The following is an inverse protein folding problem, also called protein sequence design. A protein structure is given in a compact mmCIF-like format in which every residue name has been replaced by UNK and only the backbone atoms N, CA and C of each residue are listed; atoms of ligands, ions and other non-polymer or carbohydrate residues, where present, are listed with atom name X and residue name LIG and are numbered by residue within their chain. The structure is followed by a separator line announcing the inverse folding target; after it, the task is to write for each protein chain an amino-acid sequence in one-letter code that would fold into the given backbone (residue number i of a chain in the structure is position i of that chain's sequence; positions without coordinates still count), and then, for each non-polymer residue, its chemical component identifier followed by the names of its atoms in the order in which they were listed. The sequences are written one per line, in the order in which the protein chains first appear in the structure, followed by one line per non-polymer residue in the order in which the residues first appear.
data_IF_217827117786
#
_entry.id   IF_217827117786
#
_cell.length_a   1.000
_cell.length_b   1.000
_cell.length_c   1.000
_cell.angle_alpha   90.00
_cell.angle_beta   90.00
_cell.angle_gamma   90.00
#
_symmetry.space_group_name_H-M   'P 1'
#
loop_
_entity.id
_entity.type
_entity.pdbx_description
1 polymer ?
#
# COMPACT_ATOMS: atom_id res chain seq x y z
N UNK A 1 -6.03 18.67 -13.11
CA UNK A 1 -5.88 17.46 -13.25
C UNK A 1 -4.51 17.15 -12.85
N UNK A 2 -4.28 15.86 -12.14
CA UNK A 2 -2.67 15.69 -12.31
C UNK A 2 -2.88 13.94 -11.42
N UNK A 3 -1.66 13.12 -12.49
CA UNK A 3 -1.74 11.98 -11.86
C UNK A 3 -1.17 11.71 -10.81
N UNK A 4 -1.45 10.69 -10.08
CA UNK A 4 -1.36 10.09 -8.29
C UNK A 4 -0.67 8.74 -8.91
N UNK A 5 0.65 8.23 -8.23
CA UNK A 5 1.25 7.34 -8.32
C UNK A 5 0.94 6.72 -7.18
N UNK A 6 1.02 5.80 -6.88
CA UNK A 6 0.88 4.78 -6.06
C UNK A 6 1.79 3.31 -5.62
N UNK A 7 2.49 3.14 -4.59
CA UNK A 7 3.02 1.88 -5.08
C UNK A 7 1.92 0.54 -5.00
N UNK A 8 1.53 -0.78 -4.93
CA UNK A 8 0.89 -1.64 -5.80
C UNK A 8 0.12 -2.27 -4.59
N UNK A 9 1.42 -2.32 -3.60
CA UNK A 9 0.24 -2.83 -2.01
C UNK A 9 -0.67 -1.40 -1.48
N UNK A 10 0.02 -0.04 -1.55
CA UNK A 10 -1.12 1.17 -1.37
C UNK A 10 -2.57 0.78 -2.41
N UNK A 11 -2.40 0.63 -3.50
CA UNK A 11 -3.24 1.09 -4.53
C UNK A 11 -4.08 -0.28 -3.87
N UNK A 12 -3.40 -1.43 -3.68
CA UNK A 12 -4.41 -2.76 -2.95
C UNK A 12 -5.31 -2.71 -1.68
N UNK A 13 -4.48 -1.73 -1.24
CA UNK A 13 -5.08 -1.44 0.12
C UNK A 13 -6.17 -0.41 0.39
N UNK A 14 -6.13 0.92 -0.87
CA UNK A 14 -7.23 1.83 -1.28
C UNK A 14 -8.18 0.84 -1.71
N UNK A 15 -8.10 -0.04 -2.46
CA UNK A 15 -8.79 -0.62 -3.40
C UNK A 15 -10.21 -1.47 -2.59
N UNK A 16 -9.28 -2.10 -1.28
CA UNK A 16 -10.02 -2.92 -0.61
C UNK A 16 -11.01 -2.08 0.30
N UNK A 17 -10.42 -1.03 0.57
CA UNK A 17 -10.72 -0.41 2.00
C UNK A 17 -12.16 0.48 1.04
N UNK A 18 -12.16 0.72 -0.20
CA UNK A 18 -13.10 1.59 -1.08
C UNK A 18 -14.79 0.15 -1.31
N UNK A 19 -14.11 -0.87 -1.61
CA UNK A 19 -15.09 -1.64 -1.66
C UNK A 19 -15.86 -1.91 -0.57
N UNK A 20 -14.88 -2.34 1.13
CA UNK A 20 -15.91 -1.98 2.35
C UNK A 20 -16.63 -0.91 2.57
N UNK A 21 -16.03 -0.14 2.26
CA UNK A 21 -16.71 1.09 2.53
C UNK A 21 -18.41 1.75 1.54
N UNK A 22 -17.90 1.18 0.28
CA UNK A 22 -18.89 0.81 -0.38
C UNK A 22 -20.40 -0.44 -0.20
N UNK A 23 -19.99 -1.48 0.62
CA UNK A 23 -19.98 -2.23 0.98
C UNK A 23 -20.73 -2.46 2.02
N UNK A 24 -20.68 -1.28 3.29
CA UNK A 24 -20.95 -0.94 4.19
C UNK A 24 -22.25 0.19 3.75
N UNK A 25 -23.63 -0.54 4.56
CA UNK A 25 -25.37 0.11 4.30
C UNK A 25 -25.32 1.79 4.14
N UNK A 26 -23.91 2.56 4.07
CA UNK A 26 -24.22 4.00 3.70
C UNK A 26 -23.46 4.00 2.71
N UNK A 27 -22.91 3.16 1.69
CA UNK A 27 -22.64 3.20 0.32
C UNK A 27 -23.31 3.53 -0.62
N UNK A 28 -23.85 4.70 -0.86
CA UNK A 28 -24.69 5.30 -1.54
C UNK A 28 -24.55 4.89 -3.08
N UNK A 29 -25.21 3.96 -3.81
CA UNK A 29 -25.87 3.95 -5.19
C UNK A 29 -25.42 5.07 -6.13
N UNK A 30 -24.57 5.74 -6.51
CA UNK A 30 -24.23 7.16 -7.11
C UNK A 30 -23.52 7.85 -6.54
N UNK A 31 -22.84 7.41 -5.05
CA UNK A 31 -21.89 8.54 -4.47
C UNK A 31 -20.87 8.82 -4.96
N UNK A 32 -20.37 10.35 -5.19
CA UNK A 32 -18.52 10.48 -5.55
C UNK A 32 -17.58 9.19 -5.39
N UNK A 33 -17.45 8.33 -4.16
CA UNK A 33 -16.72 6.94 -4.20
C UNK A 33 -16.86 5.83 -4.86
N UNK A 34 -18.06 5.74 -5.32
CA UNK A 34 -18.71 4.67 -6.09
C UNK A 34 -18.04 5.11 -7.65
N UNK A 35 -18.37 6.48 -8.23
CA UNK A 35 -17.55 6.54 -9.32
C UNK A 35 -16.16 6.62 -9.45
N UNK A 36 -15.51 7.05 -8.60
CA UNK A 36 -13.83 7.00 -8.54
C UNK A 36 -14.03 5.30 -8.43
N UNK A 37 -14.40 4.80 -8.03
CA UNK A 37 -14.01 3.07 -7.66
C UNK A 37 -14.64 2.41 -9.30
N UNK A 38 -15.63 3.27 -10.01
CA UNK A 38 -15.62 1.90 -11.33
C UNK A 38 -14.28 2.77 -12.17
N UNK A 39 -14.26 3.95 -11.80
CA UNK A 39 -13.09 4.66 -13.22
C UNK A 39 -12.16 3.94 -12.78
N UNK A 40 -11.85 3.20 -11.63
CA UNK A 40 -10.29 2.33 -11.40
C UNK A 40 -10.58 0.87 -11.28
N UNK A 41 -11.71 0.44 -11.32
CA UNK A 41 -12.55 -0.98 -11.62
C UNK A 41 -11.53 -2.02 -12.34
N UNK A 42 -11.34 -1.63 -13.74
CA UNK A 42 -10.78 -2.69 -14.76
C UNK A 42 -9.60 -2.74 -14.59
N UNK A 43 -8.59 -1.69 -13.58
CA UNK A 43 -6.86 -1.42 -13.43
C UNK A 43 -7.21 -2.59 -11.89
N UNK A 44 -7.78 -2.47 -11.05
CA UNK A 44 -8.26 -3.26 -10.09
C UNK A 44 -8.32 -4.66 -10.07
N UNK A 45 -9.54 -4.84 -10.97
CA UNK A 45 -9.75 -6.29 -11.30
C UNK A 45 -8.47 -6.93 -12.37
N UNK A 46 -8.03 -6.54 -12.86
CA UNK A 46 -6.41 -7.07 -13.72
C UNK A 46 -5.28 -7.23 -12.81
N UNK A 47 -5.33 -6.17 -11.98
CA UNK A 47 -4.34 -6.16 -11.13
C UNK A 47 -4.60 -7.54 -10.02
N UNK A 48 -5.33 -7.34 -9.32
CA UNK A 48 -6.10 -8.65 -8.20
C UNK A 48 -6.23 -10.08 -8.73
N UNK A 49 -6.38 -10.11 -10.09
CA UNK A 49 -6.46 -11.24 -10.80
C UNK A 49 -4.34 -11.29 -10.76
N UNK A 50 -4.25 -10.36 -11.16
CA UNK A 50 -2.37 -11.21 -11.92
C UNK A 50 -1.86 -11.69 -9.90
N UNK A 51 -2.35 -10.95 -9.01
CA UNK A 51 -1.99 -10.82 -7.44
C UNK A 51 -2.03 -12.65 -7.14
N UNK A 52 -3.29 -12.89 -7.51
CA UNK A 52 -4.12 -13.73 -7.12
C UNK A 52 -3.34 -14.55 -7.85
N UNK A 53 -3.28 -14.82 -9.14
CA UNK A 53 -2.52 -15.75 -10.08
C UNK A 53 -0.72 -15.95 -9.23
N UNK A 54 0.05 -14.78 -9.14
CA UNK A 54 1.26 -15.19 -8.43
C UNK A 54 1.38 -15.14 -7.30
N UNK A 55 0.38 -15.10 -6.63
CA UNK A 55 0.73 -15.85 -4.75
C UNK A 55 -0.35 -17.19 -4.83
N UNK A 56 -0.32 -17.76 -6.25
CA UNK A 56 -0.41 -19.51 -6.09
C UNK A 56 1.25 -20.24 -6.72
N UNK A 57 1.87 -19.61 -7.57
CA UNK A 57 2.55 -19.64 -8.80
C UNK A 57 4.11 -19.45 -8.27
N UNK A 58 3.78 -18.49 -7.78
CA UNK A 58 5.37 -17.27 -7.65
C UNK A 58 5.32 -16.42 -7.02
N UNK A 59 5.94 -16.49 -5.69
CA UNK A 59 6.01 -15.68 -4.13
C UNK A 59 7.00 -14.74 -4.36
N UNK A 60 8.03 -15.15 -5.20
CA UNK A 60 8.96 -13.98 -5.48
C UNK A 60 8.32 -12.77 -6.07
N UNK A 61 7.52 -12.74 -7.29
CA UNK A 61 7.19 -12.39 -8.47
C UNK A 61 6.06 -11.46 -7.69
N UNK A 62 5.46 -11.94 -6.72
CA UNK A 62 4.40 -11.67 -6.38
C UNK A 62 4.80 -10.53 -4.92
N UNK A 63 5.58 -10.45 -4.10
CA UNK A 63 6.67 -9.93 -3.44
C UNK A 63 6.96 -8.43 -4.28
N UNK A 64 8.10 -8.54 -5.44
CA UNK A 64 8.07 -7.82 -6.27
C UNK A 64 7.48 -6.89 -7.04
N UNK A 65 5.98 -7.54 -7.09
CA UNK A 65 5.09 -6.82 -7.58
C UNK A 65 4.47 -5.64 -6.87
N UNK A 66 4.03 -6.44 -5.11
CA UNK A 66 3.41 -5.89 -4.19
C UNK A 66 4.55 -4.72 -3.89
N UNK A 67 5.48 -4.52 -3.58
CA UNK A 67 6.84 -3.97 -2.77
C UNK A 67 7.28 -3.05 -3.75
N UNK A 68 7.80 -3.28 -4.84
CA UNK A 68 8.84 -2.63 -5.82
C UNK A 68 8.21 -1.93 -7.44
N UNK A 69 6.54 -2.29 -7.66
CA UNK A 69 5.81 -1.71 -8.99
C UNK A 69 4.81 -0.13 -7.82
N UNK A 70 5.02 0.48 -9.42
CA UNK A 70 4.00 1.57 -9.25
C UNK A 70 2.77 1.18 -10.04
N UNK A 71 1.19 1.52 -9.44
CA UNK A 71 0.25 2.23 -10.20
C UNK A 71 0.35 3.70 -10.06
N UNK A 72 -0.01 4.15 -11.87
CA UNK A 72 -0.05 5.05 -11.95
C UNK A 72 -1.93 5.70 -12.42
N UNK A 73 -2.30 6.28 -11.74
CA UNK A 73 -4.32 6.90 -11.63
C UNK A 73 -4.11 8.05 -12.34
N UNK A 74 -4.18 8.28 -13.52
CA UNK A 74 -4.30 9.16 -14.26
C UNK A 74 -5.94 10.38 -14.31
N UNK A 75 -5.17 11.62 -14.59
CA UNK A 75 -6.09 12.59 -14.64
C UNK A 75 -7.24 12.75 -13.16
N UNK A 76 -6.63 12.98 -12.05
CA UNK A 76 -6.81 12.27 -10.36
C UNK A 76 -7.48 14.39 -10.08
N UNK A 77 -8.32 14.44 -10.29
CA UNK A 77 -8.74 15.52 -9.52
C UNK A 77 -8.83 15.84 -8.46
N UNK A 78 -8.92 17.22 -7.73
CA UNK A 78 -9.08 17.51 -6.36
C UNK A 78 -10.22 17.08 -5.62
N UNK A 79 -11.08 16.86 -5.76
CA UNK A 79 -11.99 16.22 -5.19
C UNK A 79 -11.79 14.55 -5.18
N UNK A 80 -11.22 13.64 -6.40
CA UNK A 80 -11.00 12.43 -5.88
C UNK A 80 -9.60 12.55 -5.04
N UNK A 81 -8.65 13.31 -5.18
CA UNK A 81 -7.55 12.95 -4.45
C UNK A 81 -8.19 13.06 -3.21
N UNK A 82 -9.18 14.09 -2.40
CA UNK A 82 -9.89 14.16 -1.12
C UNK A 82 -10.52 13.25 -0.65
N UNK A 83 -10.99 12.40 -2.20
CA UNK A 83 -11.72 11.42 -1.88
C UNK A 83 -10.19 9.93 -1.25
N UNK A 84 -9.40 9.61 -1.95
CA UNK A 84 -8.62 8.94 -1.31
C UNK A 84 -8.11 9.31 -0.13
N UNK A 85 -7.88 10.31 0.21
CA UNK A 85 -6.93 10.94 1.69
C UNK A 85 -8.00 10.10 3.03
N UNK A 86 -9.71 10.65 2.39
CA UNK A 86 -10.27 9.98 3.47
C UNK A 86 -10.80 8.27 3.53
N UNK A 87 -9.81 8.06 2.41
CA UNK A 87 -10.33 6.36 2.23
C UNK A 87 -8.90 5.54 3.09
N UNK A 88 -7.58 6.33 2.95
CA UNK A 88 -6.69 6.48 3.33
C UNK A 88 -6.45 6.33 5.28
N UNK A 89 -7.23 7.69 5.04
CA UNK A 89 -7.16 7.80 6.55
C UNK A 89 -7.96 7.02 7.65
N UNK A 90 -8.97 6.07 6.74
CA UNK A 90 -9.98 4.66 7.05
C UNK A 90 -8.70 3.88 7.63
N UNK A 91 -7.73 3.21 6.43
CA UNK A 91 -7.02 2.29 6.42
C UNK A 91 -5.91 2.51 7.48
N UNK A 92 -5.31 3.72 7.68
CA UNK A 92 -4.29 4.40 8.92
C UNK A 92 -5.53 3.96 10.21
N UNK A 93 -6.44 4.01 10.32
CA UNK A 93 -7.16 3.76 11.71
C UNK A 93 -7.53 2.18 11.83
N UNK A 94 -7.54 1.64 10.57
CA UNK A 94 -7.68 -0.17 11.05
C UNK A 94 -5.80 -0.63 11.14
N UNK A 95 -5.00 0.30 10.77
CA UNK A 95 -3.88 -0.33 11.10
C UNK A 95 -3.57 -0.07 12.64
N UNK A 96 -3.74 1.10 12.97
CA UNK A 96 -3.24 1.44 14.20
C UNK A 96 -4.23 0.77 15.55
N UNK A 97 -5.48 0.56 14.73
CA UNK A 97 -6.61 -0.93 15.79
C UNK A 97 -5.51 -2.33 16.01
N UNK A 98 -4.91 -2.49 14.67
CA UNK A 98 -4.65 -3.88 14.53
C UNK A 98 -2.99 -3.67 15.33
N UNK A 99 -2.37 -3.04 15.04
CA UNK A 99 -0.91 -2.37 16.05
C UNK A 99 -0.96 -2.51 17.36
N UNK A 100 -2.50 -2.35 18.19
CA UNK A 100 -3.32 -1.86 19.43
C UNK A 100 -2.99 -3.45 20.24
N UNK A 101 -3.51 -4.01 19.27
CA UNK A 101 -3.75 -5.51 19.21
C UNK A 101 -3.02 -6.36 19.35
N UNK A 102 -1.66 -6.36 18.70
CA UNK A 102 -0.21 -7.12 18.58
C UNK A 102 0.54 -6.36 19.22
N UNK A 103 1.27 -7.85 19.89
CA UNK A 103 2.83 -7.43 20.55
C UNK A 103 3.52 -8.76 19.75
N UNK A 104 3.40 -9.04 18.62
CA UNK A 104 4.32 -9.99 18.13
C UNK A 104 5.28 -9.16 17.15
N UNK A 105 6.62 -9.20 17.46
CA UNK A 105 7.71 -8.35 16.69
C UNK A 105 7.56 -8.24 15.25
N UNK A 106 7.11 -9.63 14.68
CA UNK A 106 7.00 -9.35 12.74
C UNK A 106 5.81 -8.18 12.65
N UNK A 107 4.48 -8.76 13.45
CA UNK A 107 3.58 -7.48 13.18
C UNK A 107 3.78 -6.42 13.15
N UNK A 108 3.91 -6.04 14.47
CA UNK A 108 4.86 -4.60 14.57
C UNK A 108 5.82 -4.07 13.73
N UNK A 109 6.63 -4.65 13.19
CA UNK A 109 7.43 -4.07 12.23
C UNK A 109 6.66 -3.76 10.69
N UNK A 110 5.63 -5.18 10.33
CA UNK A 110 4.78 -4.69 9.28
C UNK A 110 3.75 -3.43 9.27
N UNK A 111 3.00 -3.58 9.92
CA UNK A 111 2.03 -2.36 10.23
C UNK A 111 2.37 -1.32 10.42
N UNK A 112 3.70 -1.44 11.30
CA UNK A 112 4.38 0.05 11.30
C UNK A 112 5.17 0.83 9.81
N UNK A 113 5.57 -0.31 9.34
CA UNK A 113 6.12 0.06 8.29
C UNK A 113 4.51 0.35 6.90
N UNK A 114 3.56 0.07 6.73
CA UNK A 114 2.70 0.41 6.40
C UNK A 114 2.10 1.87 6.76
N UNK A 115 1.98 2.06 8.15
CA UNK A 115 1.68 3.11 8.41
C UNK A 115 2.08 4.39 8.61
N UNK A 116 3.58 4.21 7.91
CA UNK A 116 4.32 5.09 7.78
C UNK A 116 4.57 5.69 6.48
N UNK A 117 4.69 4.75 5.69
CA UNK A 117 4.09 4.91 3.86
C UNK A 117 2.95 5.40 3.73
N UNK A 118 1.82 5.16 4.32
CA UNK A 118 0.61 5.94 3.56
C UNK A 118 0.65 7.15 4.45
N UNK A 119 1.47 7.40 5.45
CA UNK A 119 1.42 8.58 5.95
C UNK A 119 2.20 9.58 5.25
N UNK A 120 3.37 9.07 4.90
CA UNK A 120 3.73 10.00 3.44
C UNK A 120 2.94 10.23 2.25
N UNK A 121 2.20 9.36 1.59
CA UNK A 121 1.37 9.44 0.78
C UNK A 121 0.48 10.53 1.03
N UNK A 122 -0.01 10.61 2.42
CA UNK A 122 -1.04 11.20 2.41
C UNK A 122 -0.61 12.86 3.05
N UNK A 123 0.80 12.83 3.05
CA UNK A 123 1.99 14.36 3.15
C UNK A 123 1.76 14.74 1.82
N UNK A 124 2.53 13.87 0.67
CA UNK A 124 2.43 14.04 -0.77
C UNK A 124 1.03 14.77 -1.37
N UNK A 125 -0.30 13.67 -0.76
CA UNK A 125 -1.79 14.81 -1.16
C UNK A 125 -1.78 15.84 -0.93
N UNK A 126 -1.58 16.63 -0.13
CA UNK A 126 -1.79 17.58 0.31
C UNK A 126 -1.08 18.30 0.55
N UNK A 127 0.32 18.38 -0.05
CA UNK A 127 0.98 19.33 -0.63
C UNK A 127 0.52 19.82 -1.86
N UNK A 128 0.53 20.91 -2.18
CA UNK A 128 0.57 21.61 -3.73
C UNK A 128 1.42 21.02 -4.29
N UNK A 129 1.63 19.90 -5.36
CA UNK A 129 2.83 19.48 -6.01
C UNK A 129 3.74 20.59 -6.48
N UNK A 130 4.81 21.56 -6.25
CA UNK A 130 5.52 21.51 -7.38
C UNK A 130 6.44 20.17 -7.28
N UNK A 131 6.84 19.67 -8.48
CA UNK A 131 6.76 18.52 -9.16
C UNK A 131 8.33 18.24 -8.83
N UNK A 132 8.80 16.81 -8.76
CA UNK A 132 10.09 16.61 -8.81
C UNK A 132 9.52 15.00 -8.90
N UNK A 133 10.15 14.32 -9.78
CA UNK A 133 10.79 12.83 -9.92
C UNK A 133 11.46 12.42 -8.77
N UNK A 134 11.15 11.39 -7.79
CA UNK A 134 12.00 10.96 -6.82
C UNK A 134 11.96 9.42 -6.73
N UNK A 135 12.36 8.94 -7.42
CA UNK A 135 13.26 7.66 -7.24
C UNK A 135 13.59 7.54 -5.79
N UNK A 136 12.87 6.23 -5.33
CA UNK A 136 13.39 5.61 -4.06
C UNK A 136 14.98 5.39 -4.11
N UNK A 137 15.70 5.68 -3.15
CA UNK A 137 16.96 5.21 -2.93
C UNK A 137 16.49 3.60 -2.80
N UNK A 138 17.28 2.82 -3.52
CA UNK A 138 17.53 1.28 -2.95
C UNK A 138 17.62 1.00 -1.66
N UNK A 139 16.55 -0.13 -1.24
CA UNK A 139 16.71 -0.83 -0.31
C UNK A 139 17.71 -1.77 -0.48
N UNK A 140 18.75 -1.68 0.73
CA UNK A 140 20.23 -2.36 0.65
C UNK A 140 19.63 -3.92 0.49
N UNK A 141 20.29 -4.57 0.59
CA UNK A 141 19.56 -6.37 0.71
C UNK A 141 20.02 -6.60 1.84
N UNK A 142 18.92 -7.53 2.56
CA UNK A 142 19.27 -7.51 4.42
C UNK A 142 20.56 -8.46 3.60
N UNK A 143 21.96 -8.05 4.59
CA UNK A 143 23.10 -9.13 5.34
C UNK A 143 22.76 -9.59 6.26
N UNK A 144 23.20 -11.31 5.92
CA UNK A 144 23.56 -12.65 6.23
C UNK A 144 23.85 -12.28 7.64
N UNK A 145 23.61 -12.67 8.48
CA UNK A 145 24.13 -12.76 10.07
C UNK A 145 25.33 -12.77 10.00
N UNK A 146 26.15 -12.74 11.04
CA UNK A 146 28.39 -13.20 10.93
C UNK A 146 27.83 -14.78 11.24
N UNK A 147 28.64 -15.50 10.87
CA UNK A 147 28.95 -16.67 11.90
C UNK A 147 29.51 -16.59 13.16
N UNK A 148 29.08 -17.32 14.14
CA UNK A 148 29.63 -17.69 15.56
C UNK A 148 31.06 -18.38 15.27
N UNK A 149 32.39 -18.23 15.53
CA UNK A 149 33.16 -18.57 15.43
C UNK A 149 33.24 -19.98 16.90
N UNK A 150 32.87 -21.51 16.16
CA UNK A 150 33.08 -22.38 17.39
C UNK A 150 34.75 -22.89 16.99
N UNK A 151 34.72 -23.22 18.76
CA UNK A 151 36.03 -24.38 18.64
C UNK A 151 37.22 -23.99 18.94
N UNK A 152 38.21 -23.84 20.24
CA UNK A 152 39.27 -24.24 20.60
C UNK A 152 39.01 -25.26 21.79
N UNK A 153 39.03 -26.66 21.74
CA UNK A 153 39.67 -28.00 21.92
C UNK A 153 41.20 -27.58 21.24
N UNK A 154 41.45 -27.56 22.72
CA UNK A 154 43.13 -28.54 22.63
C UNK A 154 44.33 -28.72 23.75
N UNK A 155 44.19 -29.89 24.11
CA UNK A 155 45.47 -30.27 25.06
C UNK A 155 45.89 -29.47 26.00
#
# INVERSE_FOLDING_TARGET
MTDLTLDVWQFVRLMVCMEESLNARSGGRGSDLKSLYDKWEDLWVDLDARLVDLGKHDMDAFADLMMDQEVVLEEVTAREKELVRQEFDKVLRQIKARLAQTDDPADVEDLSFERDEIVLTLKALGDRQHGNAGGRPGSAPAGKPPARPGGKARK
#
